data_IF_795740177944
#
_entry.id   IF_795740177944
#
_cell.length_a   1.000
_cell.length_b   1.000
_cell.length_c   1.000
_cell.angle_alpha   90.00
_cell.angle_beta   90.00
_cell.angle_gamma   90.00
#
_symmetry.space_group_name_H-M   'P 1'
#
loop_
_entity.id
_entity.type
_entity.pdbx_description
1 polymer ?
#
# COMPACT_ATOMS: atom_id res chain seq x y z
N UNK A 1 8.71 25.07 9.68
CA UNK A 1 8.54 24.18 8.52
C UNK A 1 7.22 24.10 7.81
N UNK A 2 7.94 24.84 6.13
CA UNK A 2 6.50 24.98 4.98
C UNK A 2 5.83 23.40 5.21
N UNK A 3 4.51 23.51 5.22
CA UNK A 3 3.80 22.57 5.32
C UNK A 3 4.08 22.05 3.88
N UNK A 4 4.49 21.10 3.63
CA UNK A 4 4.47 20.29 2.29
C UNK A 4 2.96 20.25 1.34
N UNK A 5 2.19 20.86 0.77
CA UNK A 5 1.33 20.79 0.16
C UNK A 5 1.39 19.41 -1.03
N UNK A 6 1.77 18.13 -0.44
CA UNK A 6 1.46 17.27 -1.79
C UNK A 6 0.45 17.80 -2.45
N UNK A 7 0.59 17.30 -4.00
CA UNK A 7 -0.61 17.22 -4.90
C UNK A 7 -1.98 16.72 -4.59
N UNK A 8 -3.27 16.68 -4.43
CA UNK A 8 -4.33 16.26 -4.18
C UNK A 8 -4.56 15.24 -5.56
N UNK A 9 -4.36 15.21 -6.80
CA UNK A 9 -4.19 14.69 -8.08
C UNK A 9 -3.29 13.79 -8.42
N UNK A 10 -2.21 14.54 -8.68
CA UNK A 10 -1.05 13.71 -9.45
C UNK A 10 0.65 14.00 -8.19
N UNK A 11 0.96 12.72 -8.21
CA UNK A 11 2.29 12.94 -7.48
C UNK A 11 3.65 12.62 -8.16
N UNK A 12 3.93 13.87 -8.12
CA UNK A 12 5.79 14.38 -8.36
C UNK A 12 6.55 12.71 -7.74
N UNK A 13 7.98 12.98 -8.29
CA UNK A 13 9.33 11.96 -7.27
C UNK A 13 8.98 12.57 -5.89
N UNK A 14 8.99 13.72 -5.44
CA UNK A 14 8.74 14.23 -4.26
C UNK A 14 7.72 13.90 -3.49
N UNK A 15 6.41 14.18 -4.16
CA UNK A 15 5.22 13.54 -3.69
C UNK A 15 5.85 11.71 -2.98
N UNK A 16 5.93 11.35 -3.71
CA UNK A 16 6.12 9.92 -3.81
C UNK A 16 7.00 9.68 -2.76
N UNK A 17 8.11 10.66 -2.07
CA UNK A 17 9.02 10.67 -0.99
C UNK A 17 8.43 10.46 -0.10
N UNK A 18 7.89 11.74 0.22
CA UNK A 18 6.44 12.28 1.32
C UNK A 18 5.56 10.93 1.91
N UNK A 19 5.37 10.71 0.72
CA UNK A 19 3.86 9.94 1.46
C UNK A 19 4.28 8.42 1.51
N UNK A 20 4.80 7.84 0.61
CA UNK A 20 5.49 6.39 0.97
C UNK A 20 6.84 5.55 1.40
N UNK A 21 7.27 6.54 1.98
CA UNK A 21 8.58 7.02 2.25
C UNK A 21 9.96 6.35 1.94
N UNK A 22 10.07 6.81 0.30
CA UNK A 22 10.57 5.82 -0.57
C UNK A 22 12.04 6.64 -0.85
N UNK A 23 12.62 6.23 -1.44
CA UNK A 23 13.85 7.24 -1.95
C UNK A 23 13.38 7.52 -3.36
N UNK A 24 14.60 8.65 -3.76
CA UNK A 24 13.81 9.71 -4.94
C UNK A 24 14.35 8.41 -6.38
N UNK A 25 15.08 7.81 -5.93
CA UNK A 25 15.27 6.63 -7.45
C UNK A 25 14.32 5.40 -7.39
N UNK A 26 13.84 5.37 -6.69
CA UNK A 26 12.62 4.57 -6.51
C UNK A 26 11.33 5.16 -6.63
N UNK A 27 11.08 6.22 -6.35
CA UNK A 27 9.85 7.12 -6.67
C UNK A 27 9.82 7.31 -8.61
N UNK A 28 11.20 7.40 -8.99
CA UNK A 28 10.89 7.74 -10.41
C UNK A 28 10.74 6.39 -10.90
N UNK A 29 11.29 5.25 -10.74
CA UNK A 29 11.54 4.21 -11.32
C UNK A 29 9.92 3.76 -11.26
N UNK A 30 9.05 3.89 -9.98
CA UNK A 30 7.55 3.41 -10.48
C UNK A 30 7.01 4.66 -10.88
N UNK A 31 6.96 5.95 -11.10
CA UNK A 31 6.21 6.72 -11.96
C UNK A 31 6.89 6.54 -13.71
N UNK A 32 7.88 5.90 -13.68
CA UNK A 32 8.28 5.77 -15.27
C UNK A 32 7.48 3.97 -15.66
N UNK A 33 7.21 3.41 -14.46
CA UNK A 33 6.63 1.63 -14.31
C UNK A 33 5.42 1.89 -14.72
N UNK A 34 4.22 2.80 -13.89
CA UNK A 34 3.45 3.39 -14.17
C UNK A 34 2.81 4.04 -15.30
N UNK A 35 3.71 4.79 -16.05
CA UNK A 35 3.19 6.01 -16.70
C UNK A 35 3.48 4.61 -18.19
N UNK A 36 4.25 3.97 -18.33
CA UNK A 36 4.08 3.21 -19.12
C UNK A 36 3.24 1.85 -19.22
N UNK A 37 2.16 1.55 -18.38
CA UNK A 37 1.65 0.61 -17.56
C UNK A 37 0.06 1.30 -18.32
N UNK A 38 0.36 2.94 -18.33
CA UNK A 38 -1.01 3.86 -18.79
C UNK A 38 -0.62 4.00 -20.44
N UNK A 39 0.41 4.45 -20.95
CA UNK A 39 0.73 4.03 -22.34
C UNK A 39 0.20 2.73 -23.03
N UNK A 40 0.03 1.83 -22.53
CA UNK A 40 -0.02 0.27 -22.99
C UNK A 40 -1.53 0.32 -22.70
N UNK A 41 -2.07 1.17 -21.97
CA UNK A 41 -3.54 0.61 -21.85
C UNK A 41 -4.24 1.57 -22.64
N UNK A 42 -3.64 2.55 -23.04
CA UNK A 42 -4.27 3.78 -24.42
C UNK A 42 -4.29 3.25 -25.51
N UNK A 43 -2.88 2.32 -26.04
CA UNK A 43 -2.89 1.54 -27.16
C UNK A 43 -3.69 0.52 -27.43
N UNK A 44 -3.86 -0.78 -26.41
CA UNK A 44 -4.54 -1.54 -26.34
C UNK A 44 -6.18 -1.54 -26.07
N UNK A 45 -6.82 -0.29 -25.69
CA UNK A 45 -8.19 -0.18 -24.97
C UNK A 45 -8.87 1.19 -25.88
N UNK A 46 -7.86 1.91 -26.83
CA UNK A 46 -8.06 3.21 -27.33
C UNK A 46 -8.59 4.17 -25.83
N UNK A 47 -8.19 4.37 -25.08
CA UNK A 47 -8.35 5.20 -24.03
C UNK A 47 -7.65 6.20 -24.13
N UNK A 48 -7.91 7.39 -23.84
CA UNK A 48 -7.02 8.80 -23.86
C UNK A 48 -6.97 8.94 -22.11
N UNK A 49 -6.03 8.31 -21.51
CA UNK A 49 -5.15 8.81 -20.22
C UNK A 49 -3.74 9.96 -20.80
N UNK A 50 -4.16 10.70 -19.93
CA UNK A 50 -3.14 12.29 -19.67
C UNK A 50 -1.92 11.38 -19.18
N UNK A 51 -0.64 10.91 -20.12
CA UNK A 51 0.47 10.70 -19.30
C UNK A 51 1.57 11.80 -19.26
N UNK A 52 2.13 11.91 -18.09
CA UNK A 52 2.90 12.95 -17.64
C UNK A 52 4.38 12.17 -17.68
N UNK A 53 5.07 13.12 -17.99
CA UNK A 53 6.68 12.30 -18.56
C UNK A 53 7.26 12.37 -16.72
N UNK A 54 7.13 12.87 -16.17
CA UNK A 54 8.01 12.80 -14.81
C UNK A 54 6.99 12.88 -13.33
N UNK A 55 5.26 12.51 -13.62
CA UNK A 55 4.32 12.64 -12.98
C UNK A 55 3.04 11.12 -12.98
N UNK A 56 2.69 11.03 -12.03
CA UNK A 56 1.68 9.74 -11.89
C UNK A 56 0.28 10.20 -11.45
N UNK A 57 -1.01 9.88 -12.10
CA UNK A 57 -2.05 9.86 -11.62
C UNK A 57 -1.84 9.23 -10.11
N UNK A 58 -2.37 10.22 -8.84
CA UNK A 58 -2.69 9.70 -7.63
C UNK A 58 -3.14 8.07 -7.67
N UNK A 59 -4.84 8.62 -8.18
CA UNK A 59 -5.92 7.70 -8.17
C UNK A 59 -5.57 5.98 -8.73
N UNK A 60 -4.54 5.77 -10.05
CA UNK A 60 -3.77 5.47 -10.27
C UNK A 60 -2.67 4.68 -9.77
N UNK A 61 -1.85 5.29 -8.67
CA UNK A 61 -0.95 4.87 -8.72
C UNK A 61 -1.66 4.03 -6.57
N UNK A 62 -3.17 4.19 -6.02
CA UNK A 62 -3.61 3.90 -5.53
C UNK A 62 -4.23 2.13 -5.69
N UNK A 63 -4.57 2.18 -7.29
CA UNK A 63 -5.38 1.06 -7.45
C UNK A 63 -4.00 0.43 -8.35
N UNK A 64 -2.64 0.24 -8.00
CA UNK A 64 -1.58 -0.55 -7.94
C UNK A 64 -1.00 -0.75 -7.13
N UNK A 65 -0.61 -0.21 -6.11
CA UNK A 65 -0.36 -0.06 -4.96
C UNK A 65 -0.86 -0.26 -3.77
N UNK A 66 -2.48 -0.30 -3.93
CA UNK A 66 -3.34 -0.31 -2.82
C UNK A 66 -3.74 1.12 -1.60
N UNK A 67 -2.54 1.50 -1.19
CA UNK A 67 -2.34 2.73 -0.73
C UNK A 67 -1.54 3.89 -0.78
N UNK A 68 -1.06 4.53 -0.53
CA UNK A 68 -0.01 5.93 -0.56
C UNK A 68 1.12 5.72 0.73
N UNK A 69 0.42 4.98 2.12
CA UNK A 69 1.47 4.85 2.76
C UNK A 69 1.92 3.26 3.52
N UNK A 70 2.92 3.08 3.48
CA UNK A 70 3.95 2.16 3.58
C UNK A 70 4.58 1.85 4.88
N UNK A 71 4.35 0.89 5.24
CA UNK A 71 5.17 0.22 6.81
C UNK A 71 6.24 0.02 6.28
N UNK A 72 7.47 -0.46 6.37
CA UNK A 72 8.55 -1.11 7.14
C UNK A 72 7.89 -2.20 8.12
N UNK A 73 9.32 -3.24 8.42
CA UNK A 73 9.49 -4.45 9.39
C UNK A 73 9.09 -3.41 10.66
N UNK A 74 10.21 -2.33 10.61
CA UNK A 74 10.07 -1.44 12.12
C UNK A 74 9.22 -0.41 12.43
N UNK A 75 8.56 0.04 11.58
CA UNK A 75 7.15 0.68 11.68
C UNK A 75 5.94 -0.13 12.10
N UNK A 76 6.55 -1.65 11.94
CA UNK A 76 5.02 -2.39 12.30
C UNK A 76 5.16 -2.68 13.89
N UNK A 77 6.27 -2.80 14.26
CA UNK A 77 6.91 -3.16 15.48
C UNK A 77 6.85 -1.73 16.30
N UNK A 78 7.24 -0.72 15.84
CA UNK A 78 6.85 0.51 16.69
C UNK A 78 5.85 0.94 17.07
N UNK A 79 4.73 0.86 15.75
CA UNK A 79 3.17 1.34 15.72
C UNK A 79 2.44 0.14 16.74
N UNK A 80 2.46 -1.20 16.70
CA UNK A 80 1.87 -2.68 16.68
C UNK A 80 2.19 -2.88 18.42
N UNK A 81 3.22 -2.37 18.92
CA UNK A 81 3.92 -2.87 19.78
C UNK A 81 4.39 -4.53 19.83
N UNK A 82 4.84 -5.02 18.99
CA UNK A 82 4.70 -6.43 18.34
C UNK A 82 6.51 -6.74 18.36
N UNK A 83 6.63 -7.99 18.00
CA UNK A 83 8.42 -8.76 18.07
C UNK A 83 8.33 -8.81 16.35
N UNK A 84 9.42 -8.45 15.79
CA UNK A 84 9.97 -8.49 14.81
C UNK A 84 9.42 -10.02 14.04
N UNK A 85 9.26 -10.96 14.31
CA UNK A 85 9.02 -11.94 13.95
C UNK A 85 7.67 -12.31 13.64
N UNK A 86 6.25 -11.43 14.23
CA UNK A 86 5.08 -11.13 14.22
C UNK A 86 4.83 -10.25 13.04
N UNK A 87 6.02 -9.01 13.08
CA UNK A 87 5.80 -7.98 12.08
C UNK A 87 6.63 -8.85 10.62
N UNK A 88 6.94 -9.71 10.45
CA UNK A 88 7.41 -10.36 9.37
C UNK A 88 6.10 -11.10 8.71
N UNK A 89 5.91 -12.11 9.92
CA UNK A 89 4.43 -12.87 9.55
C UNK A 89 3.25 -11.90 8.90
N UNK A 90 2.82 -10.87 9.52
CA UNK A 90 1.85 -9.73 8.93
C UNK A 90 2.30 -9.84 7.50
N UNK A 91 3.45 -9.12 7.28
CA UNK A 91 4.13 -8.67 6.37
C UNK A 91 4.00 -9.61 4.81
N UNK A 92 4.32 -11.03 5.32
CA UNK A 92 4.10 -12.58 4.40
C UNK A 92 2.98 -12.66 4.28
N UNK A 93 1.86 -12.53 4.92
CA UNK A 93 0.44 -12.66 4.67
C UNK A 93 -0.26 -11.75 3.91
N UNK A 94 0.06 -10.87 4.59
CA UNK A 94 -0.47 -9.40 3.69
C UNK A 94 0.00 -9.15 1.83
N UNK A 95 1.32 -9.59 1.44
CA UNK A 95 2.01 -9.42 0.38
C UNK A 95 1.42 -10.85 -0.45
N UNK A 96 1.22 -11.66 0.21
CA UNK A 96 0.53 -12.96 -0.68
C UNK A 96 -0.86 -12.63 -1.12
N UNK A 97 -1.67 -12.07 -0.06
CA UNK A 97 -2.97 -11.90 -0.52
C UNK A 97 -2.72 -10.54 -1.62
N UNK A 98 -2.18 -9.62 -1.37
CA UNK A 98 -1.99 -8.28 -2.46
C UNK A 98 -1.24 -8.67 -3.77
N UNK A 99 -0.62 -9.47 -3.47
CA UNK A 99 0.01 -10.19 -4.94
C UNK A 99 -0.73 -11.32 -5.60
N UNK A 100 -1.65 -12.15 -5.05
CA UNK A 100 -3.10 -12.78 -5.34
C UNK A 100 -4.43 -11.94 -6.10
N UNK A 101 -4.19 -10.48 -5.66
CA UNK A 101 -5.23 -9.66 -6.21
C UNK A 101 -4.42 -8.62 -7.23
N UNK A 102 -3.35 -9.16 -7.37
CA UNK A 102 -2.79 -8.46 -8.56
C UNK A 102 -2.20 -7.03 -8.22
N UNK A 103 -2.39 -6.77 -6.93
CA UNK A 103 -1.33 -5.18 -6.88
C UNK A 103 0.10 -5.22 -6.94
N UNK A 104 0.85 -4.39 -7.07
CA UNK A 104 2.42 -4.41 -6.95
C UNK A 104 2.74 -3.92 -5.96
N UNK A 105 4.11 -4.06 -5.37
CA UNK A 105 4.61 -4.48 -4.41
C UNK A 105 5.83 -3.33 -4.34
N UNK A 106 6.23 -3.12 -3.23
CA UNK A 106 7.51 -2.30 -3.01
C UNK A 106 8.39 -2.78 -1.62
N UNK A 107 9.44 -3.19 -2.32
CA UNK A 107 10.65 -4.10 -1.60
C UNK A 107 10.68 -3.50 0.18
N UNK A 108 10.28 -4.46 0.96
CA UNK A 108 10.63 -4.17 2.25
C UNK A 108 9.44 -3.36 3.13
N UNK A 109 8.05 -3.25 1.92
CA UNK A 109 7.29 -2.54 2.63
C UNK A 109 6.26 -2.78 2.32
N UNK A 110 4.66 -2.49 3.23
CA UNK A 110 3.28 -2.74 2.97
C UNK A 110 2.71 -1.77 3.15
N UNK A 111 1.64 -2.17 2.53
CA UNK A 111 0.18 -0.62 2.17
C UNK A 111 0.19 -0.34 3.92
N UNK A 112 -0.38 0.52 4.63
CA UNK A 112 -0.66 0.57 6.30
C UNK A 112 -2.22 0.55 6.10
N UNK A 113 -2.88 0.60 5.28
CA UNK A 113 -4.15 0.37 4.66
C UNK A 113 -4.72 -1.28 4.69
N UNK A 114 -4.07 -2.35 4.30
CA UNK A 114 -3.65 -3.47 4.09
C UNK A 114 -3.89 -4.19 5.60
N UNK A 115 -2.68 -3.70 6.11
CA UNK A 115 -2.02 -4.21 7.48
C UNK A 115 -3.71 -3.63 8.56
N UNK A 116 -3.81 -2.08 8.58
CA UNK A 116 -5.17 -2.20 9.44
C UNK A 116 -6.20 -2.88 9.01
N UNK A 117 -6.89 -3.39 7.50
CA UNK A 117 -8.00 -4.23 7.73
C UNK A 117 -7.50 -4.97 8.02
N UNK A 118 -6.51 -6.06 8.02
CA UNK A 118 -6.47 -7.12 8.65
C UNK A 118 -6.32 -7.76 10.15
N UNK A 119 -5.66 -6.36 10.79
CA UNK A 119 -5.88 -6.23 11.99
C UNK A 119 -7.28 -6.21 12.46
N UNK A 120 -7.96 -4.98 11.74
CA UNK A 120 -9.24 -5.08 12.47
C UNK A 120 -9.94 -6.14 12.14
N UNK A 121 -9.67 -7.05 11.08
CA UNK A 121 -10.95 -8.38 10.70
C UNK A 121 -10.54 -9.19 11.87
N UNK A 122 -9.59 -9.21 12.32
CA UNK A 122 -8.75 -9.76 13.56
C UNK A 122 -9.54 -9.86 14.68
N UNK A 123 -9.63 -8.51 14.58
CA UNK A 123 -10.30 -8.07 16.41
C UNK A 123 -11.81 -8.28 16.13
N UNK A 124 -12.33 -8.31 14.86
CA UNK A 124 -13.99 -8.63 14.63
C UNK A 124 -14.11 -10.49 14.79
N UNK A 125 -13.30 -11.32 13.98
CA UNK A 125 -13.07 -12.56 14.42
C UNK A 125 -12.42 -13.12 15.96
N UNK A 126 -11.46 -12.21 16.60
CA UNK A 126 -11.52 -13.09 18.35
C UNK A 126 -12.85 -12.18 18.72
N UNK A 127 -13.65 -11.33 18.57
CA UNK A 127 -15.02 -11.35 19.23
C UNK A 127 -16.01 -12.39 19.05
N UNK A 128 -16.20 -12.96 17.75
CA UNK A 128 -16.66 -13.69 17.54
C UNK A 128 -16.35 -15.20 17.96
N UNK A 129 -15.20 -15.69 18.10
CA UNK A 129 -14.58 -16.52 18.79
C UNK A 129 -14.75 -16.50 20.65
N UNK A 130 -14.88 -15.52 20.88
CA UNK A 130 -15.42 -15.13 22.35
C UNK A 130 -16.60 -15.60 22.79
N UNK A 131 -17.59 -15.43 22.02
CA UNK A 131 -18.71 -15.43 21.91
C UNK A 131 -19.11 -16.65 21.16
N UNK A 132 -18.81 -17.41 20.66
CA UNK A 132 -18.57 -19.01 20.72
C UNK A 132 -18.49 -19.79 21.65
N UNK A 133 -17.34 -19.46 22.01
CA UNK A 133 -16.77 -19.75 23.36
C UNK A 133 -17.45 -19.88 24.39
N UNK A 134 -18.33 -18.74 24.78
CA UNK A 134 -19.32 -18.32 25.90
C UNK A 134 -20.47 -19.19 25.71
N UNK A 135 -21.03 -19.18 24.05
CA UNK A 135 -21.96 -20.26 23.96
C UNK A 135 -22.12 -21.87 24.20
N UNK A 136 -20.68 -22.28 23.86
CA UNK A 136 -20.22 -23.68 24.65
C UNK A 136 -20.16 -24.29 25.76
N UNK A 137 -20.45 -22.89 26.18
CA UNK A 137 -20.08 -23.74 27.98
C UNK A 137 -20.62 -24.09 28.56
N UNK A 138 -22.38 -24.77 28.17
CA UNK A 138 -23.81 -25.01 28.66
C UNK A 138 -23.89 -26.14 28.31
#
# INVERSE_FOLDING_TARGET
>A
MRKMIHSKVVFSPEDLIVVAGISLQMAYKIIKELNHELEEINKKEKKNYIIFRAKIWRKFFRERYYDEKFLTINDLEKKFKIKEWEAKEIRSTIKKELVAKGFKFIKGRIPEKAVLEKIYDYSEEERKNENVSKIVKF
#
